data_IF_020490876855
#
_entry.id   IF_020490876855
#
_cell.length_a   1.000
_cell.length_b   1.000
_cell.length_c   1.000
_cell.angle_alpha   90.00
_cell.angle_beta   90.00
_cell.angle_gamma   90.00
#
_symmetry.space_group_name_H-M   'P 1'
#
loop_
_entity.id
_entity.type
_entity.pdbx_description
1 polymer ?
#
# COMPACT_ATOMS: atom_id res chain seq x y z
N UNK A 1 7.07 -86.70 13.51
CA UNK A 1 6.38 -86.77 14.64
C UNK A 1 5.82 -86.20 15.18
N UNK A 2 4.11 -86.21 15.21
CA UNK A 2 3.50 -86.27 16.44
C UNK A 2 3.67 -84.65 17.22
N UNK A 3 2.41 -84.26 18.03
CA UNK A 3 0.67 -84.74 17.63
C UNK A 3 -0.24 -83.55 18.39
N UNK A 4 -0.77 -83.33 17.89
CA UNK A 4 -1.99 -82.09 18.63
C UNK A 4 -1.95 -82.00 20.32
N UNK A 5 -2.65 -80.51 20.07
CA UNK A 5 -3.66 -80.41 21.41
C UNK A 5 -4.13 -78.66 20.67
N UNK A 6 -5.23 -77.88 20.29
CA UNK A 6 -6.39 -77.88 20.72
C UNK A 6 -6.41 -77.40 22.15
N UNK A 7 -7.07 -75.95 22.36
CA UNK A 7 -7.84 -75.27 23.28
C UNK A 7 -8.57 -74.26 23.55
N UNK A 8 -9.68 -74.63 22.74
CA UNK A 8 -10.97 -73.10 22.27
C UNK A 8 -11.31 -72.81 23.93
N UNK A 9 -11.79 -71.63 23.68
CA UNK A 9 -12.74 -70.96 24.99
C UNK A 9 -12.95 -69.76 24.12
N UNK A 10 -14.45 -69.63 24.60
CA UNK A 10 -15.91 -68.60 24.18
C UNK A 10 -15.39 -67.50 25.51
N UNK A 11 -15.48 -66.48 25.35
CA UNK A 11 -16.40 -65.33 26.20
C UNK A 11 -16.09 -63.75 24.98
N UNK A 12 -16.85 -63.03 25.28
CA UNK A 12 -18.48 -62.39 25.51
C UNK A 12 -18.95 -61.46 24.37
N UNK A 13 -19.84 -61.51 24.09
CA UNK A 13 -20.36 -60.32 23.00
C UNK A 13 -21.06 -59.09 24.34
N UNK A 14 -19.96 -58.39 24.48
CA UNK A 14 -20.20 -56.91 25.45
C UNK A 14 -20.50 -55.35 23.84
N UNK A 15 -21.86 -55.57 24.02
CA UNK A 15 -22.57 -54.15 23.42
C UNK A 15 -22.73 -53.42 24.16
N UNK A 16 -21.64 -52.52 23.66
CA UNK A 16 -21.57 -50.98 23.99
C UNK A 16 -21.57 -49.81 23.32
N UNK A 17 -23.45 -49.48 22.92
CA UNK A 17 -23.09 -48.11 22.11
C UNK A 17 -22.44 -46.70 22.61
N UNK A 18 -21.64 -46.64 21.79
CA UNK A 18 -21.00 -45.28 21.43
C UNK A 18 -22.11 -43.99 20.80
N UNK A 19 -22.12 -42.94 21.85
CA UNK A 19 -22.97 -41.67 21.22
C UNK A 19 -22.54 -41.22 19.84
N UNK A 20 -23.56 -41.35 19.16
CA UNK A 20 -22.63 -40.35 17.76
C UNK A 20 -22.05 -39.11 17.71
N UNK A 21 -20.76 -39.46 17.23
CA UNK A 21 -19.81 -37.83 16.29
C UNK A 21 -20.82 -36.92 15.96
N UNK A 22 -21.32 -35.83 16.36
CA UNK A 22 -21.57 -35.12 15.64
C UNK A 22 -20.58 -33.69 14.84
N UNK A 23 -20.57 -34.48 13.28
CA UNK A 23 -19.56 -33.88 12.71
C UNK A 23 -19.61 -32.17 12.74
N UNK A 24 -19.17 -31.39 13.67
CA UNK A 24 -18.68 -30.18 13.65
C UNK A 24 -18.05 -29.74 12.39
N UNK A 25 -19.42 -29.26 11.63
CA UNK A 25 -18.44 -28.76 10.78
C UNK A 25 -18.00 -27.36 11.29
N UNK A 26 -16.38 -27.45 10.91
CA UNK A 26 -15.95 -26.17 10.84
C UNK A 26 -15.76 -25.09 9.87
N UNK A 27 -16.76 -23.93 10.77
CA UNK A 27 -16.82 -22.89 9.90
C UNK A 27 -15.77 -22.08 9.40
N UNK A 28 -15.11 -21.99 8.24
CA UNK A 28 -14.37 -21.55 7.46
C UNK A 28 -13.69 -20.20 7.78
N UNK A 29 -12.04 -19.70 8.06
CA UNK A 29 -11.55 -18.80 9.04
C UNK A 29 -12.39 -17.44 8.85
N UNK A 30 -12.79 -17.01 9.32
CA UNK A 30 -13.20 -15.50 9.73
C UNK A 30 -12.28 -14.58 9.38
N UNK A 31 -12.12 -13.99 8.24
CA UNK A 31 -10.78 -13.19 7.45
C UNK A 31 -10.77 -12.04 8.26
N UNK A 32 -9.43 -11.40 8.51
CA UNK A 32 -8.92 -10.74 9.24
C UNK A 32 -9.47 -9.17 8.93
N UNK A 33 -10.35 -8.29 9.48
CA UNK A 33 -10.20 -7.41 9.92
C UNK A 33 -11.64 -6.49 9.11
N UNK A 34 -12.68 -6.98 9.01
CA UNK A 34 -13.95 -6.36 9.09
C UNK A 34 -14.21 -5.88 10.17
N UNK A 35 -14.02 -4.21 9.81
CA UNK A 35 -14.31 -2.86 11.02
C UNK A 35 -15.85 -3.13 10.69
N UNK A 36 -16.49 -2.20 11.63
CA UNK A 36 -17.84 -1.92 11.45
C UNK A 36 -18.19 -1.60 10.36
N UNK A 37 -19.76 -1.49 9.86
CA UNK A 37 -20.18 -1.01 8.53
C UNK A 37 -20.15 0.51 9.02
N UNK A 38 -19.30 1.50 7.91
CA UNK A 38 -19.27 2.97 7.84
C UNK A 38 -20.61 3.40 6.60
N UNK A 39 -21.12 4.12 7.62
CA UNK A 39 -22.32 4.75 6.17
C UNK A 39 -21.72 5.66 5.52
N UNK A 40 -21.64 5.31 4.06
CA UNK A 40 -21.51 6.14 3.19
C UNK A 40 -22.18 6.94 2.35
N UNK A 41 -21.97 8.36 2.40
CA UNK A 41 -22.80 9.07 1.50
C UNK A 41 -22.46 9.68 0.07
N UNK A 42 -23.26 10.04 -0.06
CA UNK A 42 -22.88 10.07 -2.24
C UNK A 42 -22.89 11.67 -1.72
N UNK A 43 -21.67 12.56 -1.88
CA UNK A 43 -22.09 13.80 -2.17
C UNK A 43 -21.99 14.04 -3.67
N UNK A 44 -20.59 15.03 -3.71
CA UNK A 44 -20.60 15.47 -5.70
C UNK A 44 -20.70 14.19 -6.41
N UNK A 45 -21.57 14.14 -7.44
CA UNK A 45 -21.25 13.24 -8.63
C UNK A 45 -20.77 14.28 -10.00
N UNK A 46 -19.93 14.04 -10.43
CA UNK A 46 -19.32 14.94 -11.50
C UNK A 46 -19.30 13.65 -12.94
N UNK A 47 -20.06 14.12 -13.96
CA UNK A 47 -20.02 13.72 -14.86
C UNK A 47 -20.04 14.05 -15.92
N UNK A 48 -18.92 14.29 -16.82
CA UNK A 48 -18.44 15.23 -18.36
C UNK A 48 -18.12 13.61 -19.27
N UNK A 49 -19.17 14.12 -20.43
CA UNK A 49 -19.09 12.90 -21.64
C UNK A 49 -19.16 13.91 -22.45
N UNK A 50 -17.52 14.11 -22.87
CA UNK A 50 -17.35 14.66 -23.93
C UNK A 50 -15.51 14.60 -24.22
N UNK A 51 -15.00 15.49 -24.77
CA UNK A 51 -13.41 15.73 -25.17
C UNK A 51 -12.29 15.31 -23.92
N UNK A 52 -12.83 15.44 -22.72
CA UNK A 52 -12.45 14.77 -20.99
C UNK A 52 -13.39 14.21 -20.07
N UNK A 53 -13.57 13.15 -20.83
CA UNK A 53 -14.68 12.04 -20.42
C UNK A 53 -14.04 11.97 -19.07
N UNK A 54 -14.86 11.88 -18.00
CA UNK A 54 -15.33 11.64 -16.55
C UNK A 54 -16.48 11.17 -15.99
N UNK A 55 -16.17 10.59 -15.12
CA UNK A 55 -17.19 9.82 -14.32
C UNK A 55 -16.40 9.63 -12.79
N UNK A 56 -17.23 10.72 -11.71
CA UNK A 56 -16.75 10.62 -10.32
C UNK A 56 -17.54 11.06 -9.40
N UNK A 57 -17.29 10.43 -8.35
CA UNK A 57 -18.21 9.95 -7.19
C UNK A 57 -17.73 10.16 -6.04
N UNK A 58 -18.25 11.71 -5.51
CA UNK A 58 -17.33 12.18 -3.96
C UNK A 58 -18.09 10.85 -3.12
N UNK A 59 -17.42 10.55 -2.24
CA UNK A 59 -17.96 9.32 -1.02
C UNK A 59 -17.84 10.27 -0.05
N UNK A 60 -18.61 10.52 0.88
CA UNK A 60 -18.64 10.98 2.54
C UNK A 60 -18.68 10.06 3.31
N UNK A 61 -17.99 10.12 4.23
CA UNK A 61 -18.05 8.93 5.49
C UNK A 61 -17.89 9.83 7.12
N UNK A 62 -19.17 10.41 7.02
CA UNK A 62 -19.49 11.23 8.08
C UNK A 62 -18.94 10.84 9.30
N UNK A 63 -19.13 9.10 9.59
CA UNK A 63 -18.59 8.97 10.94
C UNK A 63 -17.04 8.99 11.08
N UNK A 64 -16.28 8.78 10.11
CA UNK A 64 -14.97 9.13 10.42
C UNK A 64 -14.49 10.47 9.77
N UNK A 65 -13.64 11.06 11.00
CA UNK A 65 -12.62 11.96 10.56
C UNK A 65 -11.38 11.90 10.13
N UNK A 66 -11.03 13.14 8.82
CA UNK A 66 -10.31 13.24 7.96
C UNK A 66 -8.91 13.32 8.71
N UNK A 67 -9.06 14.10 9.61
CA UNK A 67 -7.81 14.14 10.37
C UNK A 67 -7.20 12.65 11.53
N UNK A 68 -8.10 11.48 11.27
CA UNK A 68 -7.70 10.06 11.48
C UNK A 68 -7.21 9.24 10.67
N UNK A 69 -7.38 9.51 9.11
CA UNK A 69 -6.91 8.65 8.23
C UNK A 69 -5.94 9.70 7.55
N UNK A 70 -4.92 9.20 7.60
CA UNK A 70 -3.36 9.47 6.88
C UNK A 70 -3.38 8.96 4.97
N UNK A 71 -4.31 7.57 4.87
CA UNK A 71 -4.19 7.96 3.30
C UNK A 71 -5.45 6.66 3.55
N UNK A 72 -5.90 6.78 1.71
CA UNK A 72 -7.23 5.94 1.83
C UNK A 72 -7.47 5.13 0.39
N UNK A 73 -7.69 4.39 -0.10
CA UNK A 73 -8.47 3.75 -1.26
C UNK A 73 -9.49 3.11 -1.24
N UNK A 74 -10.24 3.80 -2.76
CA UNK A 74 -11.27 2.75 -2.97
C UNK A 74 -11.05 1.84 -4.21
N UNK A 75 -11.22 1.22 -3.38
CA UNK A 75 -11.58 -0.49 -4.99
C UNK A 75 -12.90 -1.23 -4.74
N UNK A 76 -13.04 -0.37 -6.34
CA UNK A 76 -14.64 -0.96 -7.18
C UNK A 76 -14.62 -2.19 -7.40
N UNK A 77 -15.37 -3.02 -7.15
CA UNK A 77 -15.79 -4.40 -7.86
C UNK A 77 -16.52 -4.59 -8.27
N UNK A 78 -17.96 -3.82 -8.30
CA UNK A 78 -18.94 -3.72 -9.43
C UNK A 78 -19.39 -2.32 -9.56
N UNK A 79 -19.55 -1.93 -10.70
CA UNK A 79 -20.76 -0.54 -11.29
C UNK A 79 -20.58 -0.42 -12.36
N UNK A 80 -22.06 -0.23 -12.82
CA UNK A 80 -23.46 -0.61 -13.64
C UNK A 80 -24.09 0.68 -13.52
N UNK A 81 -24.29 1.12 -15.01
CA UNK A 81 -25.18 2.17 -15.33
C UNK A 81 -26.60 1.48 -15.40
N UNK A 82 -27.59 2.00 -15.30
CA UNK A 82 -29.11 2.03 -16.47
C UNK A 82 -29.30 0.98 -17.11
N UNK A 83 -28.33 1.23 -18.35
CA UNK A 83 -28.17 0.75 -19.41
C UNK A 83 -27.36 -0.38 -19.82
N UNK A 84 -27.29 -0.89 -18.61
CA UNK A 84 -26.23 -2.28 -18.45
C UNK A 84 -24.55 -2.17 -18.42
N UNK A 85 -24.60 -0.81 -18.59
CA UNK A 85 -22.76 -0.68 -18.89
C UNK A 85 -21.66 -0.97 -17.83
N UNK A 86 -20.66 -1.55 -17.88
CA UNK A 86 -19.81 -1.71 -16.78
C UNK A 86 -19.29 -0.45 -16.77
N UNK A 87 -18.92 0.40 -15.38
CA UNK A 87 -18.66 1.17 -15.07
C UNK A 87 -17.05 1.14 -14.25
N UNK A 88 -16.65 -0.08 -13.80
CA UNK A 88 -15.44 -0.11 -13.22
C UNK A 88 -13.97 -0.21 -14.14
N UNK A 89 -13.12 0.63 -13.88
CA UNK A 89 -11.67 0.93 -14.64
C UNK A 89 -11.23 -0.50 -14.84
N UNK A 90 -9.99 -0.76 -15.17
CA UNK A 90 -9.67 -1.74 -15.74
C UNK A 90 -8.38 -2.21 -14.52
N UNK A 91 -7.86 -0.55 -14.00
CA UNK A 91 -6.96 -1.05 -12.71
C UNK A 91 -7.40 -0.66 -11.19
N UNK A 92 -8.75 -1.24 -11.41
CA UNK A 92 -9.44 -0.96 -9.88
C UNK A 92 -9.59 -1.55 -9.00
N UNK A 93 -8.69 -3.12 -9.26
CA UNK A 93 -7.81 -3.74 -8.51
C UNK A 93 -6.63 -3.36 -7.81
N UNK A 94 -5.98 -2.50 -8.65
CA UNK A 94 -4.57 -2.81 -8.15
C UNK A 94 -3.91 -1.26 -7.76
N UNK A 95 -5.41 0.12 -7.48
CA UNK A 95 -5.04 1.12 -7.10
C UNK A 95 -4.33 1.27 -5.73
N UNK A 96 -3.39 2.60 -5.63
CA UNK A 96 -2.40 2.57 -4.37
C UNK A 96 -3.54 3.37 -3.43
N UNK A 97 -3.08 2.76 -2.17
CA UNK A 97 -3.35 4.09 -0.93
C UNK A 97 -3.05 5.14 -1.69
N UNK A 98 -3.57 6.42 -1.34
CA UNK A 98 -3.38 7.75 -1.57
C UNK A 98 -3.06 8.62 -0.05
N UNK A 99 -2.28 9.09 -0.52
CA UNK A 99 -2.73 10.07 1.22
C UNK A 99 -3.52 11.13 0.98
N UNK A 100 -4.56 11.13 2.50
CA UNK A 100 -5.61 12.13 2.70
C UNK A 100 -5.05 13.57 3.07
N UNK A 101 -5.83 14.57 2.91
CA UNK A 101 -5.11 15.86 3.26
C UNK A 101 -4.83 15.78 4.56
N UNK A 102 -5.20 14.42 5.54
CA UNK A 102 -4.57 14.33 7.17
C UNK A 102 -2.58 14.16 6.53
N UNK A 103 -3.02 13.09 5.55
CA UNK A 103 -1.87 12.53 5.08
C UNK A 103 -0.77 13.48 4.65
N UNK A 104 -0.98 14.10 3.86
CA UNK A 104 0.14 15.37 3.31
C UNK A 104 0.26 16.50 4.00
N UNK A 105 -0.76 17.61 4.91
CA UNK A 105 -0.65 18.36 5.35
C UNK A 105 -0.38 18.05 7.12
N UNK A 106 -0.64 16.94 7.81
CA UNK A 106 -1.07 17.06 8.81
C UNK A 106 -1.92 16.31 9.49
N UNK A 107 -3.04 16.14 10.82
CA UNK A 107 -4.17 16.29 11.06
C UNK A 107 -4.63 17.36 11.66
N UNK A 108 -3.88 17.76 12.07
CA UNK A 108 -4.32 19.69 12.36
C UNK A 108 -4.77 20.59 11.02
N UNK A 109 -4.27 20.11 10.58
CA UNK A 109 -4.85 21.10 8.68
C UNK A 109 -5.93 20.52 8.27
N UNK A 110 -6.09 19.29 8.48
CA UNK A 110 -7.41 18.45 8.27
C UNK A 110 -8.46 18.81 8.94
N UNK A 111 -8.37 19.32 10.24
CA UNK A 111 -9.57 19.65 10.88
C UNK A 111 -10.44 18.64 11.33
N UNK A 112 -11.71 18.85 11.72
CA UNK A 112 -12.35 17.80 12.33
C UNK A 112 -14.19 16.86 11.19
N UNK A 113 -13.68 17.61 10.02
CA UNK A 113 -14.12 17.59 8.83
C UNK A 113 -14.31 15.93 8.42
N UNK A 114 -15.34 15.33 8.21
CA UNK A 114 -16.14 13.92 7.84
C UNK A 114 -14.64 14.08 6.53
N UNK A 115 -14.72 12.42 6.47
CA UNK A 115 -13.36 12.18 5.49
C UNK A 115 -14.31 12.25 3.91
N UNK A 116 -13.92 12.71 2.91
CA UNK A 116 -14.39 12.74 1.75
C UNK A 116 -13.34 11.96 0.80
N UNK A 117 -13.67 11.05 0.00
CA UNK A 117 -12.89 10.29 -0.95
C UNK A 117 -13.84 10.31 -2.03
N UNK A 118 -12.78 10.81 -3.28
CA UNK A 118 -13.44 10.39 -4.79
C UNK A 118 -13.20 9.27 -5.36
N UNK A 119 -14.29 8.68 -5.59
CA UNK A 119 -14.13 7.34 -6.31
C UNK A 119 -14.33 7.70 -7.94
N UNK A 120 -13.21 7.19 -8.71
CA UNK A 120 -13.34 7.20 -10.13
C UNK A 120 -13.98 6.52 -11.14
N UNK A 121 -15.19 6.26 -12.25
CA UNK A 121 -15.22 5.26 -12.68
C UNK A 121 -15.15 5.40 -14.17
N UNK A 122 -15.36 4.54 -15.01
CA UNK A 122 -15.66 4.64 -16.82
C UNK A 122 -17.15 5.41 -17.26
N UNK A 123 -16.85 6.23 -18.03
CA UNK A 123 -17.91 6.63 -18.36
C UNK A 123 -19.34 6.11 -18.77
N UNK A 124 -20.47 6.60 -18.01
CA UNK A 124 -22.09 5.94 -18.29
C UNK A 124 -21.69 5.85 -20.16
N UNK A 125 -22.52 4.91 -20.42
CA UNK A 125 -23.53 5.40 -21.64
C UNK A 125 -24.37 6.92 -21.72
N UNK A 126 -24.36 7.41 -23.14
CA UNK A 126 -24.68 8.50 -23.36
C UNK A 126 -26.32 9.07 -22.63
N UNK A 127 -26.87 7.97 -22.79
CA UNK A 127 -28.59 7.84 -22.47
C UNK A 127 -28.80 7.30 -21.21
N UNK A 128 -27.66 7.40 -20.25
CA UNK A 128 -27.93 6.97 -19.05
C UNK A 128 -27.80 7.71 -17.91
N UNK A 129 -29.10 7.88 -17.46
CA UNK A 129 -29.11 8.94 -16.49
C UNK A 129 -29.07 8.54 -14.57
N UNK A 130 -28.94 7.35 -14.64
CA UNK A 130 -28.62 6.75 -13.12
C UNK A 130 -27.30 5.92 -12.93
N UNK A 131 -26.31 5.72 -12.61
CA UNK A 131 -25.76 4.45 -12.17
C UNK A 131 -26.50 3.85 -11.02
N UNK A 132 -26.99 2.73 -11.47
CA UNK A 132 -27.72 1.73 -10.75
C UNK A 132 -27.41 0.98 -9.31
N UNK A 133 -26.33 0.69 -9.87
CA UNK A 133 -24.96 0.52 -8.55
C UNK A 133 -23.78 0.66 -8.29
N UNK A 134 -23.52 1.19 -7.30
CA UNK A 134 -22.25 0.73 -7.29
C UNK A 134 -21.71 0.08 -6.06
N UNK A 135 -20.61 -0.70 -5.78
CA UNK A 135 -19.93 -1.92 -4.67
C UNK A 135 -18.57 -1.98 -4.67
N UNK A 136 -18.55 -1.64 -3.58
CA UNK A 136 -16.65 -1.96 -3.28
C UNK A 136 -16.58 -1.92 -2.09
N UNK A 137 -14.81 -1.87 -1.64
CA UNK A 137 -14.27 -1.76 -0.36
C UNK A 137 -13.18 0.03 -0.23
N UNK A 138 -13.97 0.62 0.80
CA UNK A 138 -12.75 1.02 1.25
C UNK A 138 -12.29 0.87 1.92
N UNK A 139 -10.34 1.19 1.94
CA UNK A 139 -9.56 0.69 2.91
C UNK A 139 -9.04 1.90 3.49
N UNK A 140 -8.83 2.45 4.50
CA UNK A 140 -8.36 3.16 5.81
C UNK A 140 -7.04 3.02 6.51
N UNK A 141 -6.42 3.81 6.11
CA UNK A 141 -5.07 3.86 6.62
C UNK A 141 -5.37 5.17 8.13
N UNK A 142 -4.96 4.44 9.16
CA UNK A 142 -5.10 5.27 10.46
C UNK A 142 -3.97 5.60 11.15
N UNK A 143 -2.26 5.94 11.01
CA UNK A 143 -1.26 5.80 11.90
C UNK A 143 -1.66 5.72 13.12
N UNK A 144 -2.28 6.78 13.87
CA UNK A 144 -2.70 6.79 15.50
C UNK A 144 -2.92 5.14 16.25
N UNK A 145 -3.69 4.54 15.11
CA UNK A 145 -4.18 3.61 15.93
C UNK A 145 -3.39 2.08 16.18
N UNK A 146 -2.14 2.29 15.57
CA UNK A 146 -0.94 1.22 16.46
C UNK A 146 0.34 2.22 16.54
N UNK A 147 1.05 1.89 17.46
CA UNK A 147 2.62 3.20 17.47
C UNK A 147 3.53 2.16 17.30
N UNK A 148 3.68 0.68 16.81
CA UNK A 148 4.58 0.38 15.88
C UNK A 148 4.46 0.30 14.26
N UNK A 149 3.10 1.18 14.12
CA UNK A 149 2.89 1.45 12.82
C UNK A 149 3.81 2.91 12.04
N UNK A 150 4.51 3.37 12.86
CA UNK A 150 5.23 4.50 12.93
C UNK A 150 6.67 4.30 13.90
N UNK A 151 7.53 4.74 12.60
CA UNK A 151 9.03 4.08 13.05
C UNK A 151 10.10 5.77 13.38
N UNK A 152 10.09 6.42 14.28
CA UNK A 152 10.82 7.68 14.08
C UNK A 152 12.37 7.38 14.38
N UNK A 153 13.43 7.67 13.50
CA UNK A 153 14.89 6.94 13.49
C UNK A 153 15.57 8.36 14.03
N UNK A 154 15.96 8.90 15.03
CA UNK A 154 16.91 10.40 15.14
C UNK A 154 18.18 10.17 14.34
N UNK A 155 18.89 11.09 13.90
CA UNK A 155 20.65 11.58 13.51
C UNK A 155 20.62 10.25 12.56
N UNK A 156 19.33 10.24 11.54
CA UNK A 156 19.63 9.09 10.97
C UNK A 156 20.59 8.74 10.12
N UNK A 157 21.24 10.35 9.72
CA UNK A 157 22.62 10.77 8.40
C UNK A 157 23.61 9.60 9.60
N UNK A 158 23.66 9.76 10.84
CA UNK A 158 24.72 9.18 10.90
C UNK A 158 24.87 7.85 11.24
N UNK A 159 24.17 7.27 11.12
CA UNK A 159 23.86 5.37 10.73
C UNK A 159 24.02 5.23 9.47
N UNK A 160 24.77 6.10 8.48
CA UNK A 160 24.64 5.54 6.82
C UNK A 160 25.82 4.32 6.44
N UNK A 161 25.27 3.94 5.40
CA UNK A 161 26.12 2.49 4.99
C UNK A 161 25.48 1.30 5.98
N UNK A 162 24.88 1.77 6.77
CA UNK A 162 24.27 0.82 7.73
C UNK A 162 22.58 0.89 7.72
N UNK A 163 21.79 -0.59 8.05
CA UNK A 163 20.93 -0.60 8.64
C UNK A 163 20.19 -0.17 9.91
N UNK A 164 19.31 0.94 9.00
CA UNK A 164 18.39 2.18 10.82
C UNK A 164 17.62 1.01 11.82
N UNK A 165 18.54 0.96 12.93
CA UNK A 165 17.71 0.17 13.77
C UNK A 165 16.11 1.19 14.55
N UNK A 166 15.55 0.34 14.43
CA UNK A 166 14.24 0.43 14.99
C UNK A 166 13.21 -0.70 15.10
N UNK A 167 12.62 -0.82 16.71
CA UNK A 167 11.81 -1.85 16.91
C UNK A 167 10.68 -2.20 15.87
N UNK A 168 10.08 -0.68 15.21
CA UNK A 168 8.63 -0.87 14.60
C UNK A 168 9.22 -1.28 13.10
N UNK A 169 9.91 -1.02 12.98
CA UNK A 169 11.12 -1.30 11.20
C UNK A 169 11.30 -2.72 11.30
N UNK A 170 11.63 -3.46 12.48
CA UNK A 170 12.03 -4.74 12.52
C UNK A 170 10.83 -5.50 13.13
N UNK A 171 9.84 -5.38 13.48
CA UNK A 171 8.01 -5.64 13.83
C UNK A 171 7.48 -5.73 13.09
N UNK A 172 7.78 -5.08 11.69
CA UNK A 172 7.01 -5.09 10.61
C UNK A 172 8.01 -5.40 9.40
N UNK A 173 8.95 -5.95 9.69
CA UNK A 173 10.01 -6.66 8.19
C UNK A 173 10.52 -6.00 7.30
N UNK A 174 10.70 -4.57 8.00
CA UNK A 174 11.15 -3.61 7.19
C UNK A 174 12.97 -3.20 7.07
N UNK A 175 13.50 -3.21 6.53
CA UNK A 175 15.20 -2.53 6.81
C UNK A 175 15.28 -1.72 5.93
N UNK A 176 15.58 -0.35 6.20
CA UNK A 176 16.20 0.96 5.77
C UNK A 176 17.56 1.07 5.69
N UNK A 177 18.14 1.63 4.36
CA UNK A 177 19.48 1.82 4.99
C UNK A 177 19.97 3.06 4.10
N UNK A 178 20.11 4.23 4.83
CA UNK A 178 20.88 5.79 3.92
C UNK A 178 22.43 5.10 3.16
N UNK A 179 22.23 5.39 2.11
CA UNK A 179 23.25 4.86 0.82
C UNK A 179 23.88 6.22 1.36
N UNK A 180 25.44 5.54 1.17
CA UNK A 180 26.57 6.46 1.66
C UNK A 180 26.82 7.23 -0.33
N UNK A 181 27.52 8.16 -0.60
CA UNK A 181 27.74 9.10 -1.82
C UNK A 181 29.23 7.71 -2.42
N UNK A 182 29.71 7.06 -1.69
CA UNK A 182 30.74 6.05 -2.35
C UNK A 182 29.46 4.61 -2.52
N UNK A 183 28.60 4.33 -1.57
CA UNK A 183 28.22 3.17 -2.23
C UNK A 183 27.32 3.00 -3.61
N UNK A 184 26.68 4.85 -3.61
CA UNK A 184 25.81 4.54 -5.16
C UNK A 184 27.05 4.85 -5.95
N UNK A 185 28.13 5.44 -5.87
CA UNK A 185 29.47 5.66 -7.05
C UNK A 185 29.82 4.05 -7.29
N UNK A 186 29.46 2.90 -6.50
CA UNK A 186 30.00 1.84 -6.29
C UNK A 186 28.83 1.34 -7.40
N UNK A 187 27.83 1.56 -7.13
CA UNK A 187 26.27 1.19 -7.64
C UNK A 187 26.29 0.99 -9.03
N UNK A 188 26.36 2.30 -9.13
CA UNK A 188 26.65 3.28 -10.48
C UNK A 188 27.32 2.46 -11.38
N UNK A 189 28.75 2.07 -10.83
CA UNK A 189 29.74 1.29 -11.41
C UNK A 189 29.38 -0.07 -12.23
N UNK A 190 28.56 -0.75 -11.08
CA UNK A 190 28.20 -1.78 -11.16
C UNK A 190 26.77 -2.42 -12.26
N UNK A 191 26.09 -0.79 -12.52
CA UNK A 191 25.09 -1.33 -12.80
C UNK A 191 25.53 -0.84 -14.61
N UNK A 192 26.52 0.69 -14.90
CA UNK A 192 26.87 0.40 -16.18
C UNK A 192 27.70 -0.70 -16.84
N UNK A 193 28.74 -1.30 -15.99
CA UNK A 193 28.91 -2.55 -16.50
C UNK A 193 28.23 -3.32 -16.79
N UNK A 194 27.14 -3.63 -16.05
CA UNK A 194 25.72 -4.28 -16.51
C UNK A 194 25.33 -4.16 -17.53
N UNK A 195 25.09 -3.10 -17.81
CA UNK A 195 23.91 -2.12 -18.99
C UNK A 195 25.33 -2.38 -20.18
N UNK A 196 26.35 -2.00 -20.51
CA UNK A 196 27.47 -2.42 -21.09
C UNK A 196 27.33 -3.97 -22.11
N UNK A 197 27.23 -4.81 -21.20
CA UNK A 197 27.26 -5.83 -21.27
C UNK A 197 25.91 -6.77 -21.69
N UNK A 198 25.13 -6.22 -21.81
CA UNK A 198 23.25 -6.00 -22.44
C UNK A 198 23.18 -5.47 -23.35
N UNK A 199 23.93 -4.60 -23.68
CA UNK A 199 23.74 -3.61 -24.59
C UNK A 199 24.73 -4.22 -26.15
N UNK A 200 25.77 -4.82 -25.64
CA UNK A 200 26.87 -5.71 -26.44
C UNK A 200 25.99 -6.51 -26.90
N UNK A 201 25.68 -7.34 -25.94
CA UNK A 201 24.86 -8.84 -26.35
C UNK A 201 23.54 -8.38 -27.83
N UNK A 202 22.89 -6.91 -27.65
CA UNK A 202 22.21 -6.13 -28.65
C UNK A 202 23.19 -6.32 -29.58
N UNK A 203 24.17 -6.38 -29.67
CA UNK A 203 25.23 -5.52 -30.94
C UNK A 203 25.30 -4.05 -30.97
N UNK A 204 24.55 -3.22 -29.59
CA UNK A 204 25.54 -2.10 -29.34
C UNK A 204 26.94 -1.93 -29.35
N UNK A 205 27.56 -1.15 -29.82
CA UNK A 205 29.02 -1.01 -29.66
C UNK A 205 29.50 0.50 -30.00
N UNK A 206 30.72 0.56 -29.50
CA UNK A 206 30.98 2.37 -29.62
C UNK A 206 30.41 3.37 -28.71
N UNK A 207 30.31 4.77 -30.20
CA UNK A 207 29.75 5.21 -28.91
C UNK A 207 27.99 5.41 -28.68
N UNK A 208 28.09 4.32 -29.43
CA UNK A 208 26.35 4.94 -29.26
C UNK A 208 25.98 3.78 -27.90
N UNK A 209 26.83 2.96 -27.35
CA UNK A 209 27.16 1.71 -26.08
C UNK A 209 27.27 2.98 -25.11
N UNK A 210 27.94 3.79 -25.03
CA UNK A 210 28.56 4.60 -23.80
C UNK A 210 27.43 5.93 -23.80
N UNK A 211 26.83 6.13 -24.84
CA UNK A 211 25.68 7.19 -24.91
C UNK A 211 24.16 6.35 -24.05
N UNK A 212 24.48 5.46 -24.09
CA UNK A 212 22.89 4.29 -23.63
C UNK A 212 22.96 4.08 -21.98
N UNK A 213 24.57 4.17 -22.05
CA UNK A 213 24.81 3.90 -20.86
C UNK A 213 24.74 4.81 -20.00
N UNK A 214 25.35 5.82 -20.20
CA UNK A 214 25.12 7.00 -19.78
C UNK A 214 23.39 8.05 -19.39
N UNK A 215 22.81 8.10 -20.52
CA UNK A 215 21.73 8.10 -20.34
C UNK A 215 20.92 7.44 -19.67
N UNK A 216 21.34 6.05 -19.42
CA UNK A 216 20.58 5.38 -18.59
C UNK A 216 21.23 5.25 -16.49
N UNK A 217 22.57 5.82 -16.72
CA UNK A 217 22.88 6.31 -15.22
C UNK A 217 22.43 7.66 -14.91
N UNK A 218 22.60 8.62 -16.00
CA UNK A 218 21.65 10.14 -15.59
C UNK A 218 20.56 9.98 -15.17
N UNK A 219 19.31 9.33 -16.10
CA UNK A 219 18.03 9.05 -15.59
C UNK A 219 17.69 8.40 -14.11
N UNK A 220 18.67 7.35 -14.03
CA UNK A 220 18.38 6.19 -12.61
C UNK A 220 19.36 6.94 -11.52
N UNK A 221 20.60 6.95 -11.47
CA UNK A 221 21.53 7.17 -10.21
C UNK A 221 21.97 8.98 -10.39
N UNK A 222 21.08 9.70 -10.58
CA UNK A 222 21.50 11.34 -10.58
C UNK A 222 20.29 12.29 -9.57
N UNK A 223 20.30 11.37 -8.22
CA UNK A 223 19.96 12.62 -7.09
C UNK A 223 20.58 14.05 -7.23
N UNK A 224 19.40 14.86 -6.49
CA UNK A 224 20.27 16.05 -6.51
C UNK A 224 20.70 16.30 -5.07
N UNK A 225 21.67 17.51 -4.98
CA UNK A 225 22.71 17.63 -4.60
C UNK A 225 22.44 17.49 -2.99
N UNK A 226 20.78 17.65 -2.42
CA UNK A 226 20.03 17.61 -1.49
C UNK A 226 19.47 16.47 -0.91
N UNK A 227 19.58 15.72 -2.19
CA UNK A 227 18.55 14.42 -1.84
C UNK A 227 19.24 13.40 -0.58
N UNK A 228 18.74 12.45 -0.07
CA UNK A 228 18.89 11.32 0.73
C UNK A 228 18.33 10.35 -0.79
N UNK A 229 19.38 9.23 -0.88
CA UNK A 229 18.82 8.06 -0.96
C UNK A 229 19.17 6.94 -0.16
N UNK A 230 18.00 6.49 -0.21
CA UNK A 230 17.50 5.15 0.62
C UNK A 230 17.50 3.98 -0.08
N UNK A 231 17.95 2.94 0.32
CA UNK A 231 18.04 1.22 0.13
C UNK A 231 16.15 0.85 1.23
N UNK A 232 15.51 0.60 0.80
CA UNK A 232 14.21 0.09 1.58
C UNK A 232 13.97 -1.49 0.99
N UNK A 233 14.30 -2.54 1.86
CA UNK A 233 14.18 -3.52 1.52
C UNK A 233 12.34 -3.97 2.47
N UNK A 234 11.25 -4.00 2.06
CA UNK A 234 9.94 -4.02 2.06
C UNK A 234 8.96 -5.34 1.64
N UNK A 235 9.40 -6.54 2.27
CA UNK A 235 8.68 -7.41 1.21
C UNK A 235 6.89 -7.78 1.08
N UNK A 236 6.97 -6.81 2.30
CA UNK A 236 5.08 -6.77 2.34
C UNK A 236 4.64 -5.93 1.98
N UNK A 237 5.36 -4.78 1.24
CA UNK A 237 4.41 -3.46 1.18
C UNK A 237 4.02 -2.96 1.81
N UNK A 238 4.38 -2.40 3.37
CA UNK A 238 3.81 -1.95 4.47
C UNK A 238 4.46 -0.28 4.40
N UNK A 239 5.40 0.02 3.91
CA UNK A 239 6.24 1.11 3.84
C UNK A 239 4.92 2.11 3.32
N UNK A 240 4.14 3.29 4.01
CA UNK A 240 3.04 4.32 2.69
C UNK A 240 4.04 5.03 2.56
N UNK A 241 4.48 5.75 3.85
CA UNK A 241 5.41 6.93 3.79
C UNK A 241 6.70 7.55 4.48
N UNK A 242 7.14 8.16 3.90
CA UNK A 242 8.92 8.36 4.54
C UNK A 242 8.96 10.12 4.77
N UNK A 243 9.30 10.69 5.64
CA UNK A 243 9.07 12.05 5.98
C UNK A 243 10.88 11.91 7.16
N UNK A 244 11.16 13.49 7.07
CA UNK A 244 12.01 13.89 7.83
C UNK A 244 11.66 14.71 8.86
N UNK A 245 12.29 14.58 10.14
CA UNK A 245 11.78 14.88 11.27
C UNK A 245 12.68 16.14 11.60
N UNK A 246 12.95 17.09 11.78
CA UNK A 246 13.49 18.11 12.04
C UNK A 246 14.05 18.32 13.53
N UNK A 247 15.04 18.95 13.79
CA UNK A 247 15.59 19.22 15.18
C UNK A 247 14.51 19.71 16.36
N UNK A 248 13.18 20.39 15.62
CA UNK A 248 12.51 21.08 16.57
C UNK A 248 10.94 19.62 16.65
N UNK A 249 11.54 18.22 16.16
CA UNK A 249 10.37 17.48 16.07
C UNK A 249 9.22 17.65 15.16
N UNK A 250 8.97 18.69 14.27
CA UNK A 250 8.38 19.07 13.03
C UNK A 250 8.77 18.15 12.08
N UNK A 251 7.74 17.31 11.29
CA UNK A 251 7.65 16.22 10.40
C UNK A 251 7.99 17.30 9.12
N UNK A 252 8.45 17.06 7.94
CA UNK A 252 9.21 17.59 7.01
C UNK A 252 8.62 17.18 5.60
N UNK A 253 7.84 17.12 5.15
CA UNK A 253 7.21 16.35 4.02
C UNK A 253 8.55 16.06 2.51
N UNK A 254 8.84 14.98 2.13
CA UNK A 254 9.77 15.32 0.91
C UNK A 254 8.77 14.30 -0.41
N UNK A 255 9.48 14.76 -1.40
CA UNK A 255 9.40 14.17 -2.40
C UNK A 255 10.09 12.97 -2.50
N UNK A 256 9.22 11.50 -3.33
CA UNK A 256 9.71 10.49 -2.74
C UNK A 256 10.00 9.83 -4.28
N UNK A 257 10.94 9.23 -4.63
CA UNK A 257 10.80 8.39 -5.92
C UNK A 257 11.87 6.91 -5.58
N UNK A 258 11.00 5.98 -6.13
CA UNK A 258 11.56 4.93 -6.17
C UNK A 258 12.07 4.24 -7.71
N UNK A 259 13.38 3.95 -7.53
CA UNK A 259 14.09 3.78 -8.91
C UNK A 259 15.07 2.89 -8.49
N UNK A 260 14.90 1.25 -9.04
CA UNK A 260 15.80 0.33 -9.05
C UNK A 260 16.05 -0.26 -7.84
N UNK A 261 15.00 -0.07 -6.90
CA UNK A 261 15.32 -0.69 -5.78
C UNK A 261 15.84 0.18 -4.36
N UNK A 262 15.91 1.49 -5.27
CA UNK A 262 16.06 2.49 -4.38
C UNK A 262 15.46 3.60 -4.06
N UNK A 263 15.14 4.47 -3.09
CA UNK A 263 14.35 5.32 -2.57
C UNK A 263 14.88 6.75 -2.55
N UNK A 264 14.60 7.71 -3.25
CA UNK A 264 15.24 8.95 -3.73
C UNK A 264 14.60 10.10 -2.92
N UNK A 265 15.04 10.19 -1.68
CA UNK A 265 14.16 11.52 -0.64
C UNK A 265 14.48 12.75 -1.01
N UNK A 266 13.48 13.57 -1.63
CA UNK A 266 14.12 15.22 -2.24
C UNK A 266 13.05 15.92 -1.32
N UNK A 267 14.30 17.23 -0.47
CA UNK A 267 13.73 18.15 0.27
C UNK A 267 13.10 19.39 -0.68
N UNK A 268 11.94 19.73 -0.62
CA UNK A 268 11.94 20.68 -1.23
C UNK A 268 12.21 22.19 -0.47
N UNK A 269 13.20 22.54 0.03
CA UNK A 269 13.91 23.57 0.90
C UNK A 269 15.01 23.40 0.81
N UNK A 270 14.71 22.89 2.90
CA UNK A 270 15.70 22.76 3.39
C UNK A 270 16.45 21.32 3.65
N UNK A 271 17.62 21.49 3.39
CA UNK A 271 18.50 19.77 3.44
C UNK A 271 18.56 19.21 4.58
N UNK A 272 18.42 18.23 4.71
CA UNK A 272 18.42 17.57 6.22
C UNK A 272 19.66 17.47 6.94
N UNK A 273 19.97 18.12 8.18
CA UNK A 273 20.65 18.41 9.12
C UNK A 273 20.84 17.03 9.79
N UNK A 274 22.37 17.18 11.04
CA UNK A 274 22.68 16.23 11.20
C UNK A 274 22.02 15.51 12.31
N UNK A 275 21.17 16.23 12.63
CA UNK A 275 20.46 15.75 14.01
C UNK A 275 18.96 15.31 13.68
N UNK A 276 18.41 15.46 12.30
CA UNK A 276 17.41 15.24 11.75
C UNK A 276 17.12 13.68 12.00
N UNK A 277 15.48 13.72 12.13
CA UNK A 277 15.26 12.09 12.38
C UNK A 277 14.50 11.38 10.71
N UNK A 278 14.36 10.31 10.40
CA UNK A 278 13.44 10.10 9.79
C UNK A 278 12.53 9.26 9.95
N UNK A 279 11.49 9.57 9.68
CA UNK A 279 10.03 8.84 10.05
C UNK A 279 9.41 8.02 9.14
N UNK A 280 9.28 7.27 9.09
CA UNK A 280 8.73 5.94 8.15
C UNK A 280 7.06 5.49 8.54
N UNK A 281 6.20 5.62 7.83
CA UNK A 281 4.61 5.29 8.13
C UNK A 281 4.51 3.72 7.44
N UNK A 282 3.99 2.96 8.20
CA UNK A 282 3.94 1.51 8.10
C UNK A 282 2.20 0.80 8.20
N UNK A 283 1.92 0.28 6.87
CA UNK A 283 0.53 -0.19 7.41
C UNK A 283 1.03 -1.53 8.27
N UNK A 284 -0.08 -1.62 9.10
CA UNK A 284 -0.41 -3.11 10.33
C UNK A 284 -1.45 -3.35 10.28
N UNK A 285 -2.02 -4.52 10.75
CA UNK A 285 -3.16 -4.96 10.89
C UNK A 285 -4.42 -4.33 11.63
N UNK A 286 -3.82 -3.65 12.19
CA UNK A 286 -4.37 -2.89 13.11
C UNK A 286 -4.64 -1.29 12.78
N UNK A 287 -3.76 -0.71 11.94
CA UNK A 287 -3.75 0.57 11.23
C UNK A 287 -4.96 0.45 10.11
N UNK A 288 -5.21 -0.70 9.60
CA UNK A 288 -6.01 -0.78 8.37
C UNK A 288 -7.07 -1.24 8.74
N UNK A 289 -7.90 -0.18 7.92
CA UNK A 289 -9.58 -0.55 8.26
C UNK A 289 -10.41 -0.84 6.95
N UNK A 290 -10.68 -1.86 6.79
CA UNK A 290 -12.07 -2.46 5.70
C UNK A 290 -13.40 -2.16 6.07
N UNK A 291 -14.11 -1.30 5.23
CA UNK A 291 -15.44 -1.07 4.80
C UNK A 291 -15.80 -1.16 3.85
N UNK A 292 -17.23 -2.50 3.14
CA UNK A 292 -17.95 -2.69 2.34
C UNK A 292 -18.87 -1.80 2.13
N UNK A 293 -19.30 -1.19 1.08
CA UNK A 293 -20.41 0.04 0.82
C UNK A 293 -20.82 -0.31 -0.62
N UNK A 294 -21.95 -0.24 -0.60
CA UNK A 294 -23.05 -0.24 -1.65
C UNK A 294 -23.81 0.89 -1.96
N UNK A 295 -23.57 1.57 -2.93
CA UNK A 295 -24.23 2.73 -3.42
C UNK A 295 -25.87 1.97 -4.47
N UNK A 296 -26.74 2.82 -4.60
CA UNK A 296 -28.04 2.04 -5.49
C UNK A 296 -28.47 3.65 -5.67
N UNK A 297 -28.60 3.72 -7.22
CA UNK A 297 -29.42 4.60 -8.12
C UNK A 297 -28.49 6.18 -8.24
N UNK A 298 -27.25 6.50 -8.19
CA UNK A 298 -26.50 7.26 -8.04
C UNK A 298 -27.25 8.16 -9.26
N UNK A 299 -27.93 9.08 -9.04
CA UNK A 299 -28.34 10.16 -10.11
C UNK A 299 -26.94 11.06 -10.74
N UNK A 300 -26.99 11.11 -12.22
CA UNK A 300 -26.43 11.23 -13.05
C UNK A 300 -26.32 12.58 -13.43
N UNK A 301 -25.77 14.01 -12.82
CA UNK A 301 -26.28 15.37 -13.64
C UNK A 301 -26.44 15.51 -15.47
#
# INVERSE_FOLDING_TARGET
>A
MRTRLAGLLLAALGLLAAPGAEAQKKSPPKAPGSAAPVEVKVGQVNDRRGSFARCAISLELPSVPSSEVGAARVLVRKAVDDTGRNLVPEDAAEKRMEPTRAGRFGAEEAGQDPLSLTLELKNPARKATVVKEVRGEIELYSPGKDPDAVATVAKFLASAGQPLKSPALAANGVSITVVTKAQLEAEKKRQAEKKRQEAKKDGIAGEMLESIVSGFLDMFFTPGEDDVVLKVADPRKRVLDIAYVDASGEEKTVGRMEREGYTVLSSWGEKPGPDWGLRVKMQTPKTLARHLFVLKDVALP
#
